data_IF_573096589765
#
_entry.id   IF_573096589765
#
_cell.length_a   1.000
_cell.length_b   1.000
_cell.length_c   1.000
_cell.angle_alpha   90.00
_cell.angle_beta   90.00
_cell.angle_gamma   90.00
#
_symmetry.space_group_name_H-M   'P 1'
#
loop_
_entity.id
_entity.type
_entity.pdbx_description
1 polymer ?
#
# COMPACT_ATOMS: atom_id res chain seq x y z
N UNK A 1 -97.69 -75.69 -17.91
CA UNK A 1 -97.58 -76.87 -17.19
C UNK A 1 -96.00 -77.27 -16.63
N UNK A 2 -95.73 -77.22 -15.71
CA UNK A 2 -96.51 -78.01 -14.30
C UNK A 2 -96.49 -79.26 -15.24
N UNK A 3 -95.63 -80.38 -14.39
CA UNK A 3 -95.21 -80.90 -13.23
C UNK A 3 -94.21 -81.76 -13.21
N UNK A 4 -93.12 -82.59 -12.54
CA UNK A 4 -93.48 -83.48 -11.09
C UNK A 4 -92.35 -84.95 -12.50
N UNK A 5 -91.74 -85.79 -11.73
CA UNK A 5 -91.51 -86.30 -10.90
C UNK A 5 -90.15 -86.37 -10.55
N UNK A 6 -89.24 -86.62 -8.99
CA UNK A 6 -88.66 -86.77 -8.89
C UNK A 6 -88.56 -87.85 -7.69
N UNK A 7 -87.86 -88.89 -7.83
CA UNK A 7 -87.84 -90.40 -6.41
C UNK A 7 -86.55 -91.09 -7.46
N UNK A 8 -85.23 -92.03 -6.61
CA UNK A 8 -85.19 -92.31 -5.37
C UNK A 8 -83.42 -92.99 -5.06
N UNK A 9 -83.31 -92.09 -3.68
CA UNK A 9 -81.84 -92.74 -3.39
C UNK A 9 -81.26 -93.95 -3.13
N UNK A 10 -80.36 -94.36 -3.10
CA UNK A 10 -79.04 -94.99 -2.37
C UNK A 10 -77.55 -94.68 -2.13
N UNK A 11 -77.91 -93.72 -1.22
CA UNK A 11 -76.73 -93.20 -0.26
C UNK A 11 -75.35 -94.42 0.00
N UNK A 12 -74.57 -93.42 0.37
CA UNK A 12 -73.33 -93.52 1.19
C UNK A 12 -72.00 -93.21 0.84
N UNK A 13 -70.69 -92.83 0.79
CA UNK A 13 -70.36 -92.27 2.48
C UNK A 13 -69.05 -91.10 2.12
N UNK A 14 -68.74 -89.92 2.87
CA UNK A 14 -68.37 -89.54 3.81
C UNK A 14 -67.30 -88.49 3.12
N UNK A 15 -67.41 -87.20 3.27
CA UNK A 15 -66.95 -86.40 3.41
C UNK A 15 -65.44 -85.87 3.89
N UNK A 16 -65.05 -84.93 3.65
CA UNK A 16 -63.61 -84.28 4.14
C UNK A 16 -63.87 -82.32 3.56
N UNK A 17 -63.40 -81.77 4.26
CA UNK A 17 -63.42 -79.94 4.97
C UNK A 17 -62.34 -79.41 3.77
N UNK A 18 -62.99 -78.07 3.01
CA UNK A 18 -62.37 -77.07 3.10
C UNK A 18 -61.32 -76.76 2.74
N UNK A 19 -60.79 -75.70 1.82
CA UNK A 19 -60.16 -74.25 2.00
C UNK A 19 -59.76 -74.07 0.16
N UNK A 20 -61.40 -73.51 0.23
CA UNK A 20 -60.38 -72.12 -1.06
C UNK A 20 -59.76 -71.15 -0.32
N UNK A 21 -58.67 -71.07 -0.97
CA UNK A 21 -57.87 -69.97 -1.09
C UNK A 21 -57.27 -69.05 -2.31
N UNK A 22 -57.65 -67.94 -1.82
CA UNK A 22 -57.73 -66.65 -3.06
C UNK A 22 -56.27 -66.65 -3.44
N UNK A 23 -56.54 -66.70 -4.84
CA UNK A 23 -54.79 -65.86 -5.73
C UNK A 23 -54.29 -64.84 -5.35
N UNK A 24 -53.72 -64.46 -4.37
CA UNK A 24 -52.99 -63.35 -4.21
C UNK A 24 -52.32 -63.69 -5.41
N UNK A 25 -52.12 -62.63 -6.16
CA UNK A 25 -50.91 -62.29 -7.27
C UNK A 25 -49.96 -61.49 -6.34
N UNK A 26 -49.22 -62.50 -5.97
CA UNK A 26 -47.93 -62.06 -5.42
C UNK A 26 -47.01 -61.66 -6.82
N UNK A 27 -46.66 -60.69 -7.34
CA UNK A 27 -46.07 -59.87 -8.47
C UNK A 27 -44.51 -59.74 -7.77
N UNK A 28 -44.03 -61.09 -7.25
CA UNK A 28 -43.14 -61.79 -6.10
C UNK A 28 -41.91 -61.60 -7.59
N UNK A 29 -41.22 -60.91 -7.58
CA UNK A 29 -39.84 -60.80 -8.55
C UNK A 29 -39.27 -61.39 -7.67
N UNK A 30 -39.04 -62.95 -7.13
CA UNK A 30 -38.00 -63.78 -6.79
C UNK A 30 -37.03 -63.80 -7.67
N UNK A 31 -35.86 -64.08 -7.28
CA UNK A 31 -34.18 -64.22 -7.43
C UNK A 31 -33.29 -63.30 -7.51
N UNK A 32 -32.18 -63.49 -7.98
CA UNK A 32 -30.79 -62.87 -7.70
C UNK A 32 -30.93 -61.29 -8.07
N UNK A 33 -31.67 -61.08 -8.81
CA UNK A 33 -31.85 -59.91 -9.37
C UNK A 33 -32.52 -58.86 -8.03
N UNK A 34 -32.63 -59.48 -6.96
CA UNK A 34 -33.03 -58.44 -5.69
C UNK A 34 -31.31 -58.05 -4.96
N UNK A 35 -31.30 -59.20 -4.47
CA UNK A 35 -29.77 -59.13 -3.99
C UNK A 35 -28.84 -58.16 -5.01
N UNK A 36 -28.59 -58.11 -6.19
CA UNK A 36 -27.87 -57.77 -6.96
C UNK A 36 -28.07 -56.08 -7.42
N UNK A 37 -30.04 -55.90 -7.42
CA UNK A 37 -30.45 -54.63 -6.26
C UNK A 37 -30.42 -53.86 -5.30
N UNK A 38 -30.30 -54.46 -4.26
CA UNK A 38 -29.49 -54.15 -2.52
C UNK A 38 -28.25 -54.13 -2.90
N UNK A 39 -27.09 -54.94 -3.43
CA UNK A 39 -25.82 -54.47 -3.77
C UNK A 39 -25.55 -53.09 -4.39
N UNK A 40 -26.30 -52.80 -5.68
CA UNK A 40 -26.61 -51.46 -6.08
C UNK A 40 -26.69 -50.34 -5.79
N UNK A 41 -27.69 -50.88 -4.61
CA UNK A 41 -28.50 -49.36 -4.08
C UNK A 41 -27.18 -49.41 -3.07
N UNK A 42 -26.85 -50.29 -2.45
CA UNK A 42 -25.68 -49.82 -1.32
C UNK A 42 -24.55 -49.49 -2.11
N UNK A 43 -23.98 -49.60 -3.21
CA UNK A 43 -22.93 -48.98 -3.48
C UNK A 43 -22.82 -47.61 -3.89
N UNK A 44 -24.42 -47.21 -4.52
CA UNK A 44 -24.53 -46.22 -4.68
C UNK A 44 -24.97 -45.27 -3.12
N UNK A 45 -25.06 -45.48 -2.20
CA UNK A 45 -24.91 -45.31 -1.07
C UNK A 45 -23.78 -45.03 -0.05
N UNK A 46 -22.84 -45.94 -0.54
CA UNK A 46 -21.33 -46.09 -0.15
C UNK A 46 -20.31 -44.55 -1.45
N UNK A 47 -20.91 -44.55 -2.75
CA UNK A 47 -20.27 -43.33 -3.33
C UNK A 47 -21.21 -42.12 -2.81
N UNK A 48 -22.36 -41.79 -2.55
CA UNK A 48 -22.91 -40.75 -1.90
C UNK A 48 -22.41 -40.41 -0.60
N UNK A 49 -22.05 -41.60 0.57
CA UNK A 49 -20.97 -41.18 1.64
C UNK A 49 -19.60 -40.86 1.12
N UNK A 50 -18.92 -41.12 0.20
CA UNK A 50 -17.56 -41.13 -0.06
C UNK A 50 -17.75 -39.62 -0.72
N UNK A 51 -18.63 -38.78 -1.50
CA UNK A 51 -18.67 -37.59 -2.32
C UNK A 51 -18.96 -36.91 -1.22
N UNK A 52 -19.68 -37.07 -0.56
CA UNK A 52 -20.25 -35.99 0.85
C UNK A 52 -18.65 -36.16 1.51
N UNK A 53 -18.29 -37.21 2.21
CA UNK A 53 -16.79 -36.82 2.89
C UNK A 53 -15.96 -36.08 1.93
N UNK A 54 -15.46 -36.44 1.23
CA UNK A 54 -14.86 -35.65 -0.18
C UNK A 54 -15.45 -34.24 -0.13
N UNK A 55 -16.25 -33.81 -0.37
CA UNK A 55 -17.15 -32.78 -0.05
C UNK A 55 -16.66 -31.81 1.11
N UNK A 56 -17.07 -32.71 1.93
CA UNK A 56 -16.74 -31.99 3.42
C UNK A 56 -14.97 -31.73 3.43
N UNK A 57 -14.55 -32.84 3.00
CA UNK A 57 -12.68 -32.87 3.22
C UNK A 57 -12.33 -31.24 2.17
N UNK A 58 -12.66 -31.53 0.77
CA UNK A 58 -12.63 -30.69 0.19
C UNK A 58 -12.91 -28.34 0.72
N UNK A 59 -14.14 -28.80 1.72
CA UNK A 59 -14.37 -27.52 2.24
C UNK A 59 -13.49 -27.23 3.33
N UNK A 60 -12.88 -27.89 4.40
CA UNK A 60 -12.29 -27.39 5.17
C UNK A 60 -10.92 -27.65 4.88
N UNK A 61 -10.23 -28.37 3.66
CA UNK A 61 -8.86 -27.86 3.22
C UNK A 61 -9.23 -26.02 3.09
N UNK A 62 -9.95 -26.24 1.73
CA UNK A 62 -10.22 -24.50 1.36
C UNK A 62 -10.58 -23.76 2.34
N UNK A 63 -10.73 -23.98 3.48
CA UNK A 63 -10.75 -22.81 5.01
C UNK A 63 -11.92 -22.16 4.50
N UNK A 64 -13.12 -22.69 3.80
CA UNK A 64 -14.61 -22.29 3.99
C UNK A 64 -15.13 -22.02 5.05
N UNK A 65 -15.26 -20.91 6.19
CA UNK A 65 -16.27 -20.87 7.31
C UNK A 65 -17.67 -20.18 6.66
N UNK A 66 -18.06 -20.03 7.47
CA UNK A 66 -19.28 -19.46 7.30
C UNK A 66 -19.29 -18.19 7.28
N UNK A 67 -18.28 -17.39 7.80
CA UNK A 67 -17.87 -16.00 7.70
C UNK A 67 -17.21 -15.52 6.71
N UNK A 68 -16.62 -16.63 5.71
CA UNK A 68 -15.84 -16.09 4.62
C UNK A 68 -14.67 -17.23 3.83
N UNK A 69 -13.91 -17.25 2.87
CA UNK A 69 -13.40 -17.82 2.29
C UNK A 69 -11.33 -17.71 2.38
N UNK A 70 -10.77 -18.46 3.69
CA UNK A 70 -9.54 -18.00 3.83
C UNK A 70 -9.54 -16.44 4.74
N UNK A 71 -8.67 -15.94 4.23
CA UNK A 71 -8.35 -14.75 5.16
C UNK A 71 -9.27 -13.54 4.32
N UNK A 72 -10.58 -13.69 3.63
CA UNK A 72 -11.26 -12.97 2.78
C UNK A 72 -12.71 -13.33 3.39
N UNK A 73 -13.06 -11.91 4.18
CA UNK A 73 -14.69 -12.32 4.72
C UNK A 73 -15.39 -11.35 4.21
N UNK A 74 -17.17 -11.82 3.91
CA UNK A 74 -17.63 -11.11 3.86
C UNK A 74 -18.45 -10.28 4.63
N UNK A 75 -18.30 -8.76 4.72
CA UNK A 75 -19.39 -8.26 5.88
C UNK A 75 -20.30 -7.48 5.00
N UNK A 76 -21.18 -6.91 5.92
CA UNK A 76 -22.41 -5.94 5.32
C UNK A 76 -21.79 -4.63 4.78
N UNK A 77 -20.54 -4.24 5.28
CA UNK A 77 -20.04 -2.79 4.93
C UNK A 77 -18.96 -3.14 3.81
N UNK A 78 -18.64 -4.35 3.17
CA UNK A 78 -17.54 -4.74 2.38
C UNK A 78 -16.67 -6.12 2.50
N UNK A 79 -15.69 -5.93 1.85
CA UNK A 79 -14.68 -7.23 1.88
C UNK A 79 -13.46 -6.69 3.08
N UNK A 80 -13.80 -7.67 3.83
CA UNK A 80 -12.43 -7.60 4.90
C UNK A 80 -11.87 -8.92 4.71
N UNK A 81 -10.46 -8.16 4.73
CA UNK A 81 -9.20 -8.99 4.98
C UNK A 81 -8.66 -9.26 6.09
N UNK A 82 -8.35 -10.45 6.78
CA UNK A 82 -7.69 -10.68 7.57
C UNK A 82 -6.51 -11.27 7.45
N UNK A 83 -5.16 -11.04 7.05
CA UNK A 83 -3.94 -11.77 6.66
C UNK A 83 -3.24 -11.31 5.25
N UNK A 84 -2.46 -11.92 5.33
CA UNK A 84 -1.65 -11.93 4.04
C UNK A 84 -2.50 -12.65 3.12
N UNK A 85 -2.58 -12.15 1.89
CA UNK A 85 -3.40 -12.61 0.77
C UNK A 85 -2.77 -11.82 -0.58
N UNK A 86 -3.00 -13.26 -1.31
CA UNK A 86 -2.36 -12.55 -2.90
C UNK A 86 -3.47 -12.41 -3.71
N UNK A 87 -2.83 -11.54 -5.12
CA UNK A 87 -4.40 -11.26 -5.98
C UNK A 87 -3.77 -11.58 -7.07
N UNK A 88 -4.23 -12.43 -7.83
CA UNK A 88 -3.41 -12.96 -9.26
C UNK A 88 -4.03 -11.57 -10.58
N UNK A 89 -5.15 -11.14 -10.34
CA UNK A 89 -5.64 -9.82 -11.03
C UNK A 89 -5.98 -8.52 -10.26
N UNK A 90 -5.68 -7.50 -11.38
CA UNK A 90 -6.27 -6.55 -10.63
C UNK A 90 -7.30 -6.09 -9.36
N UNK A 91 -7.04 -5.97 -7.95
CA UNK A 91 -8.25 -5.69 -7.47
C UNK A 91 -9.23 -3.83 -7.89
N UNK A 92 -10.16 -4.25 -7.98
CA UNK A 92 -11.60 -3.11 -8.59
C UNK A 92 -11.98 -2.75 -6.82
N UNK A 93 -11.25 -1.70 -6.64
CA UNK A 93 -12.16 -0.93 -4.88
C UNK A 93 -12.96 0.06 -5.37
N UNK A 94 -13.69 0.58 -4.61
CA UNK A 94 -14.06 1.87 -4.22
C UNK A 94 -13.29 2.87 -3.59
N UNK A 95 -12.93 1.61 -2.49
CA UNK A 95 -11.97 2.57 -1.13
C UNK A 95 -10.93 1.73 -0.92
N UNK A 96 -10.10 1.73 -0.74
CA UNK A 96 -9.00 0.88 0.24
C UNK A 96 -8.60 1.50 1.27
N UNK A 97 -8.92 0.70 2.87
CA UNK A 97 -8.69 1.53 4.31
C UNK A 97 -8.05 0.49 4.72
N UNK A 98 -7.05 0.97 5.33
CA UNK A 98 -6.64 0.03 6.68
C UNK A 98 -7.26 -0.11 7.97
N UNK A 99 -7.28 -1.14 8.77
CA UNK A 99 -8.26 -1.33 9.86
C UNK A 99 -7.29 0.37 11.10
N UNK A 100 -8.22 1.02 11.97
CA UNK A 100 -7.52 2.12 12.92
C UNK A 100 -5.86 1.76 13.32
N UNK A 101 -4.93 1.59 13.73
CA UNK A 101 -3.52 1.99 14.18
C UNK A 101 -2.89 0.67 13.60
N UNK A 102 -3.64 0.18 12.10
CA UNK A 102 -3.15 -0.99 11.59
C UNK A 102 -2.22 -0.62 10.07
N UNK A 103 -0.75 -0.70 9.81
CA UNK A 103 -0.77 -0.28 8.25
C UNK A 103 -0.81 -0.83 7.39
N UNK A 104 -0.98 -0.66 6.31
CA UNK A 104 -1.90 -1.16 4.87
C UNK A 104 -0.21 -1.42 4.11
N UNK A 105 0.03 -2.77 4.33
CA UNK A 105 1.05 -3.10 3.11
C UNK A 105 0.64 -3.74 1.93
N UNK A 106 1.29 -3.45 0.74
CA UNK A 106 1.43 -3.66 -0.39
C UNK A 106 2.52 -3.58 -0.31
N UNK A 107 3.03 -5.41 -0.98
CA UNK A 107 4.19 -5.99 -1.18
C UNK A 107 4.29 -6.56 -2.56
N UNK A 108 5.11 -6.20 -3.30
CA UNK A 108 4.94 -6.80 -5.10
C UNK A 108 6.70 -7.08 -5.34
N UNK A 109 6.93 -7.89 -6.41
CA UNK A 109 7.94 -8.26 -6.85
C UNK A 109 8.02 -7.49 -7.96
N UNK A 110 7.26 -6.80 -8.57
CA UNK A 110 7.09 -6.08 -9.57
C UNK A 110 6.10 -4.63 -8.83
N UNK A 111 6.12 -3.00 -10.22
CA UNK A 111 6.03 -1.96 -9.48
C UNK A 111 4.28 -1.97 -9.27
N UNK A 112 3.89 -1.68 -7.88
CA UNK A 112 2.90 -1.48 -7.86
C UNK A 112 1.89 -0.07 -8.28
N UNK A 113 0.70 0.16 -9.22
CA UNK A 113 0.35 0.86 -9.69
C UNK A 113 -1.18 0.73 -9.23
N UNK A 114 -1.49 2.40 -8.06
CA UNK A 114 -2.94 2.27 -8.19
C UNK A 114 -3.29 3.31 -8.78
N UNK A 115 -4.64 3.10 -9.73
CA UNK A 115 -5.32 3.91 -10.72
C UNK A 115 -6.43 4.25 -9.85
N UNK A 116 -6.75 5.47 -10.37
CA UNK A 116 -8.46 6.08 -9.95
C UNK A 116 -8.51 6.20 -11.37
N UNK A 117 -9.94 5.68 -11.39
CA UNK A 117 -10.82 6.01 -12.45
C UNK A 117 -11.93 6.89 -11.87
N UNK A 118 -12.62 7.18 -13.28
CA UNK A 118 -13.61 8.32 -13.40
C UNK A 118 -14.44 7.75 -13.38
N UNK A 119 -16.07 8.16 -13.52
CA UNK A 119 -17.03 7.06 -13.94
C UNK A 119 -17.32 7.40 -15.23
N UNK A 120 -16.86 7.76 -16.61
CA UNK A 120 -16.15 7.09 -17.89
C UNK A 120 -14.87 6.20 -18.04
N UNK A 121 -14.80 5.64 -17.07
CA UNK A 121 -13.20 4.45 -16.90
C UNK A 121 -12.20 5.16 -17.47
N UNK A 122 -11.86 6.37 -17.21
CA UNK A 122 -10.59 6.98 -18.26
C UNK A 122 -9.91 7.26 -16.23
N UNK A 123 -8.37 7.47 -17.10
CA UNK A 123 -7.27 7.50 -15.58
C UNK A 123 -7.52 8.54 -15.24
N UNK A 124 -7.74 9.20 -13.82
CA UNK A 124 -7.53 10.38 -13.61
C UNK A 124 -6.48 10.52 -12.39
N UNK A 125 -5.86 9.68 -11.84
CA UNK A 125 -4.97 9.56 -10.82
C UNK A 125 -3.86 8.09 -11.03
N UNK A 126 -2.85 8.40 -10.63
CA UNK A 126 -2.14 7.22 -10.99
C UNK A 126 -0.72 7.16 -9.78
N UNK A 127 -0.70 6.52 -9.34
CA UNK A 127 0.27 6.06 -7.93
C UNK A 127 1.03 5.12 -8.67
N UNK A 128 2.44 5.21 -9.10
CA UNK A 128 2.98 3.94 -9.47
C UNK A 128 4.56 3.98 -8.06
N UNK A 129 4.31 2.71 -7.60
CA UNK A 129 5.82 2.55 -6.75
C UNK A 129 6.13 1.29 -7.45
N UNK A 130 8.19 1.53 -7.36
CA UNK A 130 8.72 0.81 -7.90
C UNK A 130 10.33 0.83 -7.57
N UNK A 131 11.11 0.06 -7.94
CA UNK A 131 12.58 0.22 -7.64
C UNK A 131 13.15 1.51 -8.16
N UNK A 132 13.02 2.52 -8.97
CA UNK A 132 13.43 3.67 -9.50
C UNK A 132 12.40 4.54 -8.72
N UNK A 133 11.54 4.11 -7.67
CA UNK A 133 11.01 5.84 -6.87
C UNK A 133 9.52 5.18 -6.45
N UNK A 134 8.79 6.35 -6.12
CA UNK A 134 7.35 6.80 -6.06
C UNK A 134 7.13 7.97 -7.29
N UNK A 135 6.53 7.73 -8.00
CA UNK A 135 5.67 8.31 -9.09
C UNK A 135 4.12 8.68 -8.94
N UNK A 136 3.40 10.10 -8.35
CA UNK A 136 2.05 10.33 -8.28
C UNK A 136 1.85 11.27 -9.46
N UNK A 137 0.99 10.90 -9.94
CA UNK A 137 0.59 11.82 -11.17
C UNK A 137 -0.77 11.94 -10.60
N UNK A 138 -1.44 13.34 -10.70
CA UNK A 138 -2.74 13.45 -10.19
C UNK A 138 -3.13 15.09 -9.32
N UNK A 139 -4.46 15.72 -9.49
CA UNK A 139 -4.46 16.73 -9.13
C UNK A 139 -4.22 16.98 -7.49
N UNK A 140 -3.60 16.07 -6.77
CA UNK A 140 -3.29 16.17 -5.42
C UNK A 140 -2.73 14.69 -5.07
N UNK A 141 -1.43 14.57 -4.37
CA UNK A 141 -1.04 13.45 -3.12
C UNK A 141 -0.90 14.56 -2.17
N UNK A 142 -1.27 13.49 -1.15
CA UNK A 142 -1.80 14.00 0.84
C UNK A 142 -0.98 12.59 1.48
N UNK A 143 0.15 13.24 2.32
CA UNK A 143 0.61 12.07 3.09
C UNK A 143 0.26 12.69 4.60
N UNK A 144 -0.50 12.01 5.76
CA UNK A 144 -0.39 12.75 6.42
C UNK A 144 0.25 11.55 7.77
N UNK A 145 0.88 11.74 8.71
CA UNK A 145 1.16 11.04 10.25
C UNK A 145 -0.61 10.49 10.49
N UNK A 146 -0.04 9.09 11.53
CA UNK A 146 -1.18 8.66 12.34
C UNK A 146 -1.79 9.56 13.15
N UNK A 147 -1.04 10.86 13.48
CA UNK A 147 -1.93 12.12 14.38
C UNK A 147 -2.36 13.00 13.58
N UNK A 148 -2.80 12.62 11.74
CA UNK A 148 -3.36 13.47 10.88
C UNK A 148 -2.73 14.81 10.89
N UNK A 149 -1.13 14.98 10.87
CA UNK A 149 -0.43 15.90 10.37
C UNK A 149 0.62 15.85 9.26
N UNK A 150 -0.12 16.52 8.71
CA UNK A 150 0.56 16.87 7.16
C UNK A 150 2.19 16.72 7.02
N UNK A 151 2.50 15.78 6.40
CA UNK A 151 4.16 15.27 6.08
C UNK A 151 4.18 15.64 4.69
N UNK A 152 3.20 15.60 3.65
CA UNK A 152 3.72 15.75 2.42
C UNK A 152 2.58 16.27 1.46
N UNK A 153 2.18 16.78 0.68
CA UNK A 153 1.09 17.42 -0.26
C UNK A 153 1.98 18.51 -1.17
N UNK A 154 1.21 17.89 -2.58
CA UNK A 154 1.67 18.13 -3.82
C UNK A 154 0.40 18.29 -4.42
N UNK A 155 -0.06 19.41 -4.99
CA UNK A 155 -1.04 19.69 -6.26
C UNK A 155 -0.20 20.96 -7.39
N UNK A 156 -0.97 21.21 -7.93
CA UNK A 156 -0.82 22.39 -8.88
C UNK A 156 -0.71 23.37 -8.78
N UNK A 157 -0.41 24.37 -7.72
CA UNK A 157 0.04 25.21 -7.05
C UNK A 157 0.85 25.11 -5.94
N UNK A 158 1.34 24.03 -5.12
CA UNK A 158 2.76 24.10 -4.64
C UNK A 158 2.67 22.91 -3.96
N UNK A 159 4.12 22.38 -3.38
CA UNK A 159 4.40 21.71 -2.69
C UNK A 159 4.97 21.67 -1.22
N UNK A 160 4.33 21.46 -0.37
CA UNK A 160 4.54 21.38 1.07
C UNK A 160 5.41 20.18 1.63
N UNK A 161 6.39 20.47 2.09
CA UNK A 161 6.88 19.24 3.17
C UNK A 161 7.12 19.14 4.81
N UNK A 162 6.06 18.95 5.64
CA UNK A 162 6.28 18.46 6.87
C UNK A 162 6.83 18.07 7.41
N UNK A 163 7.97 17.86 7.23
CA UNK A 163 8.71 16.40 7.79
C UNK A 163 9.44 17.49 9.07
N UNK A 164 10.09 16.87 10.39
CA UNK A 164 10.66 17.32 11.08
C UNK A 164 11.85 17.45 10.51
N UNK A 165 12.70 16.61 9.81
CA UNK A 165 13.79 16.39 9.19
C UNK A 165 13.55 16.53 7.71
N UNK A 166 13.87 16.84 7.09
CA UNK A 166 14.15 16.48 5.10
C UNK A 166 15.66 16.25 4.91
N UNK A 167 16.13 15.09 4.19
CA UNK A 167 17.49 14.79 3.93
C UNK A 167 16.99 13.80 2.34
N UNK A 168 18.00 15.12 2.15
CA UNK A 168 17.41 14.44 0.47
C UNK A 168 19.55 13.99 -0.10
N UNK A 169 19.39 13.05 -0.34
CA UNK A 169 20.41 11.94 -0.73
C UNK A 169 20.69 11.59 -2.53
N UNK A 170 21.78 12.01 -2.76
CA UNK A 170 21.59 11.46 -4.12
C UNK A 170 22.32 9.93 -4.58
N UNK A 171 21.32 8.82 -5.05
CA UNK A 171 21.66 8.46 -5.98
C UNK A 171 23.48 8.32 -6.60
N UNK A 172 23.74 7.40 -5.99
CA UNK A 172 25.10 6.95 -6.80
C UNK A 172 24.60 5.70 -7.59
N UNK A 173 24.64 5.95 -8.93
CA UNK A 173 24.46 5.10 -10.10
C UNK A 173 26.09 4.46 -10.19
N UNK A 174 26.58 3.55 -9.46
CA UNK A 174 27.71 2.55 -9.52
C UNK A 174 27.63 2.64 -11.38
N UNK A 175 27.87 3.02 -11.85
CA UNK A 175 28.70 2.44 -13.56
C UNK A 175 29.73 2.09 -12.94
N UNK A 176 30.33 0.71 -13.25
CA UNK A 176 31.70 -0.59 -12.93
C UNK A 176 32.57 0.03 -14.06
N UNK A 177 33.47 1.47 -13.93
CA UNK A 177 34.14 1.24 -14.80
C UNK A 177 34.68 2.61 -15.20
N UNK A 178 36.34 2.72 -14.58
CA UNK A 178 37.61 3.98 -14.87
C UNK A 178 36.56 5.62 -14.47
N UNK A 179 37.06 6.00 -13.29
CA UNK A 179 37.42 7.45 -12.66
C UNK A 179 36.21 8.20 -13.39
N UNK A 180 35.16 8.42 -12.49
CA UNK A 180 34.26 9.12 -12.77
C UNK A 180 33.83 9.64 -11.21
N UNK A 181 34.02 10.45 -10.59
CA UNK A 181 33.90 11.04 -9.31
C UNK A 181 32.35 11.17 -9.54
N UNK A 182 31.91 10.35 -8.80
CA UNK A 182 30.23 11.28 -8.41
C UNK A 182 29.66 12.01 -7.83
N UNK A 183 29.39 12.87 -8.40
CA UNK A 183 28.85 13.84 -7.60
C UNK A 183 27.60 14.11 -7.12
N UNK A 184 27.13 14.30 -6.23
CA UNK A 184 25.72 14.22 -5.99
C UNK A 184 25.36 15.63 -6.17
N UNK A 185 24.74 15.85 -7.08
CA UNK A 185 24.06 17.20 -7.30
C UNK A 185 22.85 17.83 -6.39
N UNK A 186 22.47 18.36 -5.54
CA UNK A 186 20.74 18.76 -5.32
C UNK A 186 20.77 20.26 -5.79
N UNK A 187 19.61 20.11 -6.63
CA UNK A 187 19.25 21.67 -7.18
C UNK A 187 18.38 22.25 -6.30
N UNK A 188 17.91 23.12 -6.16
CA UNK A 188 16.56 23.66 -5.17
C UNK A 188 16.70 24.79 -6.88
N UNK A 189 15.43 25.10 -7.24
CA UNK A 189 15.00 26.09 -8.33
C UNK A 189 13.64 26.58 -8.24
N UNK A 190 13.55 27.99 -8.76
CA UNK A 190 12.30 28.57 -8.43
C UNK A 190 12.38 29.33 -10.18
N UNK A 191 11.74 29.09 -10.81
CA UNK A 191 11.56 29.43 -12.40
C UNK A 191 10.46 30.41 -12.07
N UNK A 192 9.63 30.43 -11.85
CA UNK A 192 8.39 31.86 -11.30
C UNK A 192 8.38 32.70 -10.71
N UNK A 193 9.19 32.55 -9.43
CA UNK A 193 8.93 33.16 -7.93
C UNK A 193 10.30 33.16 -7.13
N UNK A 194 10.18 33.26 -5.98
CA UNK A 194 11.27 33.72 -4.80
C UNK A 194 11.69 32.30 -4.58
N UNK A 195 12.80 32.34 -3.11
CA UNK A 195 13.41 31.34 -2.82
C UNK A 195 13.51 31.80 -1.53
N UNK A 196 12.49 31.18 -1.03
CA UNK A 196 12.56 31.95 0.92
C UNK A 196 12.92 30.85 1.72
N UNK A 197 14.35 31.22 2.68
CA UNK A 197 14.34 29.66 3.74
C UNK A 197 13.80 30.72 4.83
N UNK A 198 13.10 30.40 6.00
CA UNK A 198 13.06 30.90 7.37
C UNK A 198 13.47 29.76 8.42
N UNK A 199 14.29 30.24 9.15
CA UNK A 199 14.53 29.28 10.68
C UNK A 199 14.14 29.85 11.74
N UNK A 200 13.37 29.27 12.54
CA UNK A 200 13.60 29.74 13.96
C UNK A 200 14.19 29.67 15.05
N UNK A 201 15.13 29.18 15.00
CA UNK A 201 16.63 29.00 15.66
C UNK A 201 17.82 29.40 15.01
N UNK A 202 18.51 28.35 14.18
CA UNK A 202 19.15 29.46 12.89
C UNK A 202 19.24 28.52 12.11
N UNK A 203 20.14 28.86 11.11
CA UNK A 203 20.38 28.69 9.41
C UNK A 203 21.96 28.69 9.40
N UNK A 204 22.36 27.43 9.17
CA UNK A 204 23.85 26.86 8.87
C UNK A 204 23.64 26.24 7.31
N UNK A 205 24.59 27.24 7.19
CA UNK A 205 25.35 26.56 5.61
C UNK A 205 26.96 26.23 5.60
N UNK A 206 26.90 25.06 5.46
CA UNK A 206 28.08 24.74 5.83
C UNK A 206 28.74 23.75 4.07
N UNK A 207 29.49 23.99 3.84
CA UNK A 207 30.20 23.34 2.62
C UNK A 207 31.55 22.20 2.92
N UNK A 208 31.54 21.09 3.02
CA UNK A 208 33.07 20.14 3.80
C UNK A 208 34.38 19.81 2.57
N UNK A 209 33.55 20.49 1.68
CA UNK A 209 34.67 19.54 0.54
C UNK A 209 34.92 21.18 -0.36
N UNK A 210 33.99 22.04 -0.33
CA UNK A 210 33.64 23.20 -1.56
C UNK A 210 33.84 24.43 -0.75
N UNK A 211 33.01 25.50 -1.63
CA UNK A 211 32.92 26.96 -0.76
C UNK A 211 31.77 26.51 -1.09
N UNK A 212 31.10 28.20 -0.75
CA UNK A 212 29.64 28.56 -0.50
C UNK A 212 29.65 29.96 -1.09
N UNK A 213 28.93 30.25 -2.56
CA UNK A 213 28.82 31.11 -3.01
C UNK A 213 27.16 31.98 -3.08
N UNK A 214 27.57 32.90 -2.87
CA UNK A 214 26.13 33.61 -2.68
C UNK A 214 26.05 34.92 -3.98
N UNK A 215 25.73 34.61 -4.79
CA UNK A 215 25.87 35.19 -6.33
C UNK A 215 24.55 36.17 -6.20
N UNK A 216 24.39 37.65 -5.99
CA UNK A 216 23.23 38.13 -6.18
C UNK A 216 23.72 39.42 -6.13
N UNK A 217 22.84 40.44 -7.10
CA UNK A 217 23.01 41.93 -7.20
C UNK A 217 23.12 42.83 -5.82
N UNK A 218 22.47 42.04 -4.97
CA UNK A 218 22.21 42.96 -3.40
C UNK A 218 22.90 41.55 -2.41
N UNK A 219 23.48 41.43 -1.53
CA UNK A 219 23.52 40.38 -0.42
C UNK A 219 23.22 41.83 1.01
N UNK A 220 22.73 40.96 1.84
CA UNK A 220 22.80 42.10 2.90
C UNK A 220 22.53 40.95 4.08
N UNK A 221 23.08 41.50 4.93
CA UNK A 221 23.33 40.41 6.45
C UNK A 221 22.73 41.09 7.46
N UNK A 222 21.63 41.23 8.37
CA UNK A 222 21.36 42.29 8.57
C UNK A 222 21.65 41.80 10.26
N UNK A 223 21.94 43.24 11.31
CA UNK A 223 22.14 42.72 12.92
C UNK A 223 23.28 41.92 13.02
N UNK A 224 24.61 42.01 12.04
CA UNK A 224 25.65 41.66 12.46
C UNK A 224 26.15 42.44 13.72
N UNK A 225 26.98 41.59 14.09
CA UNK A 225 27.26 42.24 15.78
C UNK A 225 28.58 43.32 15.26
N UNK A 226 28.65 44.22 15.98
CA UNK A 226 29.35 45.81 15.96
C UNK A 226 30.64 45.00 16.95
N UNK A 227 32.07 44.37 16.43
CA UNK A 227 32.99 44.69 17.49
C UNK A 227 33.75 45.71 18.13
N UNK A 228 33.42 46.54 18.66
CA UNK A 228 33.98 47.43 19.79
C UNK A 228 35.98 47.11 19.66
N UNK A 229 36.44 47.88 19.69
CA UNK A 229 37.66 48.12 19.65
C UNK A 229 38.03 48.22 21.34
N UNK A 230 38.64 48.29 21.86
CA UNK A 230 39.01 48.65 23.29
C UNK A 230 39.75 50.05 22.94
N UNK A 231 39.48 50.85 24.05
CA UNK A 231 39.86 52.32 24.36
C UNK A 231 41.48 52.19 24.81
N UNK A 232 41.92 51.06 25.20
CA UNK A 232 43.04 51.29 25.55
C UNK A 232 44.47 51.10 24.73
N UNK A 233 45.58 52.31 25.07
CA UNK A 233 46.68 51.80 24.05
C UNK A 233 47.82 50.96 24.25
N UNK A 234 48.10 50.12 24.34
CA UNK A 234 49.20 48.61 24.64
C UNK A 234 49.21 47.94 23.26
N UNK A 235 50.16 47.94 22.67
CA UNK A 235 50.88 47.51 21.48
C UNK A 235 51.12 45.80 21.36
N UNK A 236 49.69 45.07 22.21
CA UNK A 236 49.30 44.14 21.95
C UNK A 236 48.45 43.95 20.40
N UNK A 237 48.68 43.33 19.64
CA UNK A 237 47.88 42.95 18.19
C UNK A 237 46.55 42.32 18.79
N UNK A 238 45.81 43.45 17.75
CA UNK A 238 44.59 43.69 17.76
C UNK A 238 43.64 42.76 17.27
N UNK A 239 42.69 41.75 17.86
CA UNK A 239 41.90 40.64 17.12
C UNK A 239 40.59 40.98 17.10
N UNK A 240 40.09 41.93 16.97
CA UNK A 240 38.98 42.40 16.38
C UNK A 240 39.42 43.39 15.05
N UNK A 241 38.71 42.50 13.50
CA UNK A 241 38.69 43.04 12.54
C UNK A 241 37.23 43.70 11.94
N UNK A 242 37.06 44.44 11.05
CA UNK A 242 36.21 44.86 10.62
C UNK A 242 36.18 44.25 9.48
N UNK A 243 34.99 43.58 8.80
CA UNK A 243 34.57 42.94 7.50
C UNK A 243 34.26 44.14 5.99
N UNK A 244 35.09 44.03 5.47
CA UNK A 244 34.80 45.23 4.40
C UNK A 244 34.57 44.31 3.05
N UNK A 245 33.98 45.38 2.34
CA UNK A 245 33.30 44.88 0.86
C UNK A 245 33.72 45.42 -0.32
N UNK A 246 34.60 45.12 -0.90
CA UNK A 246 35.23 45.64 -2.10
C UNK A 246 33.92 46.07 -3.25
N UNK A 247 33.96 47.12 -4.12
CA UNK A 247 32.72 47.12 -5.40
C UNK A 247 32.74 45.68 -6.13
N UNK A 248 33.61 45.19 -6.06
CA UNK A 248 33.17 43.67 -6.80
C UNK A 248 32.49 42.30 -6.27
N UNK A 249 31.98 42.63 -4.68
CA UNK A 249 32.01 41.88 -4.02
C UNK A 249 32.75 41.02 -3.35
N UNK A 250 33.84 41.22 -3.32
CA UNK A 250 35.06 40.22 -2.68
C UNK A 250 34.90 41.22 -1.30
N UNK A 251 35.27 39.86 0.11
CA UNK A 251 35.05 40.39 1.14
C UNK A 251 36.58 40.55 1.80
N UNK A 252 37.60 41.46 2.74
CA UNK A 252 38.30 41.45 3.03
C UNK A 252 38.51 41.96 4.74
N UNK A 253 39.27 41.40 5.25
CA UNK A 253 39.80 42.00 6.79
C UNK A 253 40.19 43.31 7.04
N UNK A 254 39.65 44.45 7.68
CA UNK A 254 40.88 45.80 8.20
C UNK A 254 40.59 45.51 9.43
N UNK A 255 41.98 46.32 10.17
CA UNK A 255 42.09 46.47 11.68
C UNK A 255 41.11 46.99 11.95
N UNK A 256 40.19 46.82 13.07
CA UNK A 256 38.99 47.69 13.66
C UNK A 256 39.81 48.63 14.12
N UNK A 257 38.88 50.20 14.06
CA UNK A 257 39.29 51.26 14.39
C UNK A 257 38.10 51.99 15.42
N UNK A 258 38.66 53.10 15.91
CA UNK A 258 37.07 54.17 16.48
C UNK A 258 36.05 54.57 15.43
N UNK A 259 36.65 54.72 13.87
CA UNK A 259 35.74 54.70 12.89
C UNK A 259 35.89 53.39 11.93
N UNK A 260 35.14 53.64 10.80
CA UNK A 260 35.48 52.64 10.34
C UNK A 260 36.99 52.93 9.13
N UNK A 261 37.66 51.33 9.08
CA UNK A 261 39.14 51.47 8.74
C UNK A 261 38.61 50.69 7.03
N UNK A 262 37.63 50.25 6.71
CA UNK A 262 37.29 49.77 5.41
C UNK A 262 37.84 51.03 4.40
N UNK A 263 39.05 51.11 3.96
CA UNK A 263 39.84 52.12 3.13
C UNK A 263 40.45 50.72 1.64
N UNK A 264 40.15 51.09 0.48
CA UNK A 264 39.64 50.53 -0.58
C UNK A 264 41.08 50.42 -0.87
N UNK A 265 41.59 49.12 -0.62
CA UNK A 265 43.35 48.69 -1.20
C UNK A 265 43.08 48.54 -2.22
N UNK A 266 43.46 49.01 -3.19
CA UNK A 266 43.00 48.43 -4.47
C UNK A 266 44.21 47.81 -5.03
N UNK A 267 45.65 46.85 -3.94
CA UNK A 267 45.86 45.72 -4.12
C UNK A 267 44.87 44.39 -3.85
N UNK A 268 44.14 44.79 -2.87
CA UNK A 268 43.12 43.29 -2.18
C UNK A 268 41.65 43.66 -3.26
N UNK A 269 41.27 44.93 -3.66
CA UNK A 269 39.97 44.89 -4.50
C UNK A 269 40.26 44.57 -6.02
N UNK A 270 41.29 44.24 -6.67
CA UNK A 270 41.01 43.76 -7.73
C UNK A 270 41.20 42.47 -8.15
#
# INVERSE_FOLDING_TARGET
MLDSECIEQCTHRNNVQSSEKPHVYKVGIYGWRKRCLYFFVLLLMILILVNLALTIWIVKVMNFTIDGMGNLRITEKGLKLEGDSEFLQPLYAKEIQSRPGSPLFLQSSKNVSVNILNGKNQLVTQLIAGSSGVRAQGKMLEVKSSTGKLLFSADDQEVVVGAERLRVTGELMDQTLHHTQQSTRIQILAEAGDIQATCRSDLRLESKDGEITLDARRIRLLRLPEGKASPSGTTTRQTVYEVCVCPNGKLFLSQAGTGSTCQISNNVCL
#
